data_IF_624986414392
#
_entry.id   IF_624986414392
#
_cell.length_a   1.000
_cell.length_b   1.000
_cell.length_c   1.000
_cell.angle_alpha   90.00
_cell.angle_beta   90.00
_cell.angle_gamma   90.00
#
_symmetry.space_group_name_H-M   'P 1'
#
loop_
_entity.id
_entity.type
_entity.pdbx_description
1 polymer ?
#
# COMPACT_ATOMS: atom_id res chain seq x y z
N UNK A 1 -20.22 16.15 -1.63
CA UNK A 1 -21.48 16.62 -1.43
C UNK A 1 -22.51 15.69 -2.19
N UNK A 2 -23.50 15.30 -1.95
CA UNK A 2 -24.42 14.53 -2.43
C UNK A 2 -23.85 12.69 -2.51
N UNK A 3 -22.94 12.69 -2.39
CA UNK A 3 -22.27 11.02 -1.90
C UNK A 3 -23.03 9.76 -1.07
N UNK A 4 -23.84 10.36 -0.39
CA UNK A 4 -25.13 9.52 -0.23
C UNK A 4 -26.21 10.67 -0.26
N UNK A 5 -27.85 9.52 -0.25
CA UNK A 5 -28.81 10.34 -0.33
C UNK A 5 -29.43 11.57 1.15
N UNK A 6 -30.60 11.97 1.11
CA UNK A 6 -30.13 12.99 1.64
C UNK A 6 -31.17 12.57 2.49
N UNK A 7 -30.63 12.29 3.69
CA UNK A 7 -31.40 11.95 5.23
C UNK A 7 -30.30 10.81 5.26
N UNK A 8 -29.14 10.41 4.52
CA UNK A 8 -28.28 9.60 5.01
C UNK A 8 -27.08 9.67 5.57
N UNK A 9 -26.36 8.99 6.23
CA UNK A 9 -24.75 8.77 6.70
C UNK A 9 -24.39 8.03 6.21
N UNK A 10 -23.20 8.72 5.96
CA UNK A 10 -21.63 7.78 5.65
C UNK A 10 -20.41 7.87 6.67
N UNK A 11 -20.42 6.35 7.80
CA UNK A 11 -19.19 6.40 8.52
C UNK A 11 -18.24 5.65 7.39
N UNK A 12 -17.03 6.26 7.45
CA UNK A 12 -15.63 6.06 6.99
C UNK A 12 -14.62 5.51 8.14
N UNK A 13 -14.25 4.37 8.41
CA UNK A 13 -12.77 4.42 9.06
C UNK A 13 -12.18 3.91 8.35
N UNK A 14 -10.67 4.19 8.75
CA UNK A 14 -9.65 4.17 7.86
C UNK A 14 -8.42 3.60 8.71
N UNK A 15 -7.96 2.50 8.98
CA UNK A 15 -6.36 1.63 9.36
C UNK A 15 -5.83 1.50 8.52
N UNK A 16 -4.67 2.21 8.76
CA UNK A 16 -3.03 1.89 8.35
C UNK A 16 -2.42 0.43 8.77
N UNK A 17 -2.54 -0.62 8.10
CA UNK A 17 -1.15 -1.82 8.47
C UNK A 17 -0.04 -1.94 8.31
N UNK A 18 0.94 -1.61 9.29
CA UNK A 18 2.34 -1.29 8.68
C UNK A 18 3.23 -2.28 8.28
N UNK A 19 2.43 -3.64 8.73
CA UNK A 19 2.78 -5.24 8.51
C UNK A 19 2.41 -5.79 7.72
N UNK A 20 2.44 -5.76 6.23
CA UNK A 20 1.70 -6.40 5.35
C UNK A 20 1.56 -7.72 5.31
N UNK A 21 0.75 -8.08 4.53
CA UNK A 21 0.42 -9.62 4.32
C UNK A 21 2.14 -10.07 3.36
N UNK A 22 2.33 -11.74 3.80
CA UNK A 22 3.12 -12.19 3.15
C UNK A 22 3.57 -12.26 1.84
N UNK A 23 1.97 -12.19 1.27
CA UNK A 23 1.51 -12.57 -0.42
C UNK A 23 1.87 -11.19 -1.32
N UNK A 24 2.01 -9.96 -0.60
CA UNK A 24 2.33 -8.83 -0.59
C UNK A 24 3.83 -8.58 -1.13
N UNK A 25 4.88 -9.70 -0.58
CA UNK A 25 6.00 -9.46 -0.54
C UNK A 25 6.78 -10.52 -1.26
N UNK A 26 7.34 -10.43 -2.14
CA UNK A 26 7.90 -11.88 -3.00
C UNK A 26 8.91 -10.95 -3.96
N UNK A 27 9.80 -12.04 -4.48
CA UNK A 27 10.91 -11.67 -5.36
C UNK A 27 10.21 -10.51 -6.80
N UNK A 28 8.74 -10.75 -6.91
CA UNK A 28 8.52 -10.32 -8.26
C UNK A 28 7.33 -9.14 -7.99
N UNK A 29 6.95 -8.74 -6.42
CA UNK A 29 6.40 -7.83 -5.77
C UNK A 29 6.88 -7.73 -4.49
N UNK A 30 7.01 -6.03 -4.35
CA UNK A 30 7.16 -5.78 -2.91
C UNK A 30 5.74 -4.40 -2.73
N UNK A 31 5.84 -4.22 -1.20
CA UNK A 31 4.72 -3.05 -0.67
C UNK A 31 5.48 -1.92 -0.88
N UNK A 32 4.68 -0.85 -1.30
CA UNK A 32 5.03 0.75 -1.27
C UNK A 32 4.25 1.08 -0.50
N UNK A 33 3.30 0.94 0.08
CA UNK A 33 2.14 1.57 1.11
C UNK A 33 2.21 0.72 2.47
N UNK A 34 1.61 1.25 3.49
CA UNK A 34 0.80 0.45 4.70
C UNK A 34 -0.31 0.13 3.69
N UNK A 35 -0.93 -1.56 4.31
CA UNK A 35 -2.29 -1.66 3.67
C UNK A 35 -3.00 -1.30 4.67
N UNK A 36 -4.04 -0.30 3.29
CA UNK A 36 -5.38 0.39 4.55
C UNK A 36 -6.36 -0.79 4.61
N UNK A 37 -6.80 -0.77 5.89
CA UNK A 37 -8.09 -1.33 5.73
C UNK A 37 -9.32 -0.53 6.03
N UNK A 38 -10.56 -0.08 5.66
CA UNK A 38 -11.48 0.62 5.28
C UNK A 38 -12.27 0.26 5.66
N UNK A 39 -13.41 0.53 6.08
CA UNK A 39 -14.60 0.17 6.92
C UNK A 39 -15.67 1.61 6.67
N UNK A 40 -16.92 0.85 5.78
CA UNK A 40 -18.03 1.58 5.33
C UNK A 40 -19.26 1.46 6.10
N UNK A 41 -20.19 1.79 6.24
CA UNK A 41 -21.06 1.89 7.27
C UNK A 41 -22.17 1.46 6.63
N UNK A 42 -22.41 1.91 4.96
CA UNK A 42 -23.03 2.44 4.28
C UNK A 42 -22.20 1.87 2.33
N UNK A 43 -23.19 1.47 1.39
CA UNK A 43 -22.97 1.06 0.34
C UNK A 43 -23.84 1.53 -0.78
N UNK A 44 -24.81 2.39 -0.58
CA UNK A 44 -25.19 2.75 -1.37
C UNK A 44 -24.48 4.46 -1.57
N UNK A 45 -23.59 4.22 -1.95
CA UNK A 45 -23.03 5.33 -3.06
C UNK A 45 -23.58 5.99 -4.49
N UNK A 46 -23.99 7.46 -4.27
CA UNK A 46 -24.72 8.29 -5.55
C UNK A 46 -23.18 8.39 -6.21
N UNK A 47 -22.12 8.83 -5.52
CA UNK A 47 -20.45 9.06 -6.27
C UNK A 47 -19.69 7.94 -6.28
N UNK A 48 -18.59 7.84 -6.98
CA UNK A 48 -17.83 6.75 -5.90
C UNK A 48 -16.40 7.97 -5.42
N UNK A 49 -16.38 7.03 -3.98
CA UNK A 49 -15.38 7.26 -2.97
C UNK A 49 -13.69 7.34 -4.00
N UNK A 50 -12.64 8.36 -3.82
CA UNK A 50 -11.44 8.62 -4.23
C UNK A 50 -11.11 7.88 -2.87
N UNK A 51 -9.69 7.70 -3.15
CA UNK A 51 -9.29 6.98 -1.90
C UNK A 51 -7.45 7.89 -2.84
N UNK A 52 -6.90 8.66 -2.01
CA UNK A 52 -5.55 9.54 -2.27
C UNK A 52 -4.59 8.99 -1.57
N UNK A 53 -3.59 8.38 -1.98
CA UNK A 53 -2.31 8.22 -0.84
C UNK A 53 -0.98 8.46 -1.63
N UNK A 54 0.28 7.98 -0.39
CA UNK A 54 1.37 8.19 -1.14
C UNK A 54 2.07 6.90 -1.43
N UNK A 55 2.83 6.80 -1.88
CA UNK A 55 4.02 5.44 -2.00
C UNK A 55 5.42 5.91 -1.52
N UNK A 56 6.24 5.35 -0.88
CA UNK A 56 7.66 5.40 -0.12
C UNK A 56 8.20 5.05 -1.06
N UNK A 57 8.42 4.87 -2.49
CA UNK A 57 9.39 4.15 -3.10
C UNK A 57 8.62 4.59 -4.92
N UNK A 58 9.92 4.59 -5.51
CA UNK A 58 9.09 5.19 -7.09
C UNK A 58 10.17 3.71 -8.17
N UNK A 59 9.45 3.74 -9.12
CA UNK A 59 9.97 2.76 -9.85
C UNK A 59 11.25 3.55 -10.74
N UNK A 60 12.32 2.78 -10.45
CA UNK A 60 13.90 3.45 -11.20
C UNK A 60 13.31 4.24 -12.65
N UNK A 61 14.41 5.32 -13.00
CA UNK A 61 13.88 6.26 -14.02
C UNK A 61 14.83 5.79 -15.29
N UNK A 62 14.33 4.32 -15.82
CA UNK A 62 15.59 3.78 -16.81
C UNK A 62 14.28 2.92 -17.26
N UNK A 63 14.65 2.97 -18.57
CA UNK A 63 13.29 2.23 -19.77
C UNK A 63 13.46 0.83 -19.61
N UNK A 64 14.04 0.17 -18.81
CA UNK A 64 14.02 -1.24 -18.58
C UNK A 64 13.65 -1.42 -17.09
N UNK A 65 13.61 -1.01 -16.40
CA UNK A 65 12.62 -0.93 -15.19
C UNK A 65 11.11 -0.36 -14.99
N UNK A 66 10.65 0.83 -16.28
CA UNK A 66 9.25 1.00 -16.45
C UNK A 66 8.57 -0.02 -17.16
N UNK A 67 9.44 -0.96 -18.07
CA UNK A 67 8.67 -1.78 -18.84
C UNK A 67 8.83 -3.16 -17.90
N UNK A 68 9.47 -3.22 -16.58
CA UNK A 68 9.67 -5.03 -16.27
C UNK A 68 8.30 -4.80 -15.26
N UNK A 69 8.70 -3.79 -14.31
CA UNK A 69 8.22 -3.23 -13.08
C UNK A 69 6.81 -1.99 -13.22
N UNK A 70 5.60 -2.58 -12.41
CA UNK A 70 4.31 -1.51 -12.57
C UNK A 70 4.02 -1.15 -11.32
N UNK A 71 3.55 -0.29 -11.07
CA UNK A 71 2.78 0.41 -9.83
C UNK A 71 1.63 -0.11 -9.90
N UNK A 72 0.80 -1.12 -8.85
CA UNK A 72 -0.46 -1.98 -9.00
C UNK A 72 -0.88 -1.42 -7.73
N UNK A 73 -2.52 -1.36 -7.67
CA UNK A 73 -3.20 -1.30 -6.37
C UNK A 73 -3.53 -2.25 -6.65
N UNK A 74 -3.90 -2.92 -5.60
CA UNK A 74 -4.42 -4.11 -5.00
C UNK A 74 -5.59 -4.52 -4.06
N UNK A 75 -6.59 -5.17 -4.16
CA UNK A 75 -7.38 -5.01 -2.93
C UNK A 75 -7.90 -6.46 -2.82
N UNK A 76 -8.57 -6.68 -1.57
CA UNK A 76 -8.82 -7.71 -0.76
C UNK A 76 -10.25 -7.56 0.06
N UNK A 77 -10.75 -8.71 0.13
CA UNK A 77 -12.11 -8.34 1.38
C UNK A 77 -11.41 -9.12 2.63
N UNK A 78 -10.88 -9.79 2.68
CA UNK A 78 -9.63 -10.43 3.40
C UNK A 78 -8.81 -9.73 3.62
N UNK A 79 -7.83 -9.59 5.31
CA UNK A 79 -6.50 -8.96 5.49
C UNK A 79 -5.53 -9.94 4.62
N UNK A 80 -5.43 -11.19 4.66
CA UNK A 80 -4.46 -11.91 4.15
C UNK A 80 -4.69 -12.88 2.54
N UNK A 81 -5.86 -11.86 2.34
CA UNK A 81 -6.12 -11.97 0.60
C UNK A 81 -7.25 -13.11 0.54
N UNK A 82 -7.08 -13.71 -0.99
CA UNK A 82 -6.20 -12.98 -1.74
C UNK A 82 -6.79 -11.12 -2.21
N UNK A 83 -5.00 -11.21 -2.94
CA UNK A 83 -5.51 -9.67 -3.37
C UNK A 83 -5.49 -9.79 -5.18
N UNK A 84 -7.01 -8.56 -5.34
CA UNK A 84 -7.18 -8.86 -6.63
C UNK A 84 -6.35 -7.04 -7.00
N UNK A 85 -6.26 -6.82 -8.87
CA UNK A 85 -5.55 -5.72 -9.10
C UNK A 85 -6.68 -4.73 -9.32
N UNK A 86 -6.90 -3.79 -8.96
CA UNK A 86 -8.02 -2.61 -9.40
C UNK A 86 -7.17 -1.65 -10.28
N UNK A 87 -8.32 -0.68 -10.91
CA UNK A 87 -7.67 0.26 -11.76
C UNK A 87 -6.79 1.54 -10.87
N UNK A 88 -5.64 1.65 -11.66
CA UNK A 88 -5.41 3.08 -10.70
C UNK A 88 -6.27 4.75 -11.61
N UNK A 89 -6.77 5.69 -11.22
CA UNK A 89 -6.60 6.73 -11.78
C UNK A 89 -6.08 7.47 -12.14
N UNK A 90 -4.45 7.88 -10.91
CA UNK A 90 -3.42 8.52 -11.16
C UNK A 90 -2.80 7.52 -10.52
N UNK A 91 -1.24 8.17 -11.13
CA UNK A 91 0.08 7.88 -10.88
C UNK A 91 0.86 8.67 -10.95
N UNK A 92 1.30 10.00 -9.93
CA UNK A 92 2.74 10.67 -10.44
C UNK A 92 2.78 11.55 -8.91
N UNK A 93 4.67 11.72 -9.33
CA UNK A 93 4.84 12.38 -7.93
C UNK A 93 5.00 11.48 -6.94
N UNK A 94 4.77 10.20 -7.03
CA UNK A 94 4.39 9.83 -5.80
C UNK A 94 3.22 9.20 -5.00
N UNK A 95 2.22 10.33 -5.62
CA UNK A 95 0.72 10.16 -5.04
C UNK A 95 -0.33 9.74 -5.96
N UNK A 96 -0.92 8.81 -5.61
CA UNK A 96 -1.79 7.67 -6.35
C UNK A 96 -3.21 7.99 -6.17
N UNK A 97 -3.87 7.97 -7.05
CA UNK A 97 -5.72 7.66 -6.72
C UNK A 97 -5.95 6.56 -7.04
N UNK A 98 -6.98 5.98 -6.44
CA UNK A 98 -7.71 4.88 -6.94
C UNK A 98 -9.20 5.00 -6.48
N UNK A 99 -10.20 4.75 -7.28
CA UNK A 99 -11.53 5.48 -7.48
C UNK A 99 -12.38 3.73 -6.80
N UNK A 100 -12.35 3.63 -5.66
CA UNK A 100 -13.05 2.24 -4.72
C UNK A 100 -14.29 1.77 -5.60
N UNK A 101 -14.21 0.80 -6.67
CA UNK A 101 -14.98 0.46 -7.17
C UNK A 101 -15.31 -0.80 -6.07
N UNK A 102 -16.87 -1.79 -6.26
CA UNK A 102 -17.13 -2.82 -5.77
C UNK A 102 -17.77 -2.39 -3.95
N UNK A 103 -17.77 -1.54 -3.81
CA UNK A 103 -17.51 -1.13 -2.06
C UNK A 103 -17.90 -2.69 -1.32
N UNK A 104 -17.21 -2.81 -0.17
CA UNK A 104 -17.71 -3.94 0.88
C UNK A 104 -17.85 -3.88 2.64
N UNK A 105 -18.13 -3.83 3.07
CA UNK A 105 -17.91 -3.76 4.47
C UNK A 105 -17.09 -3.02 5.56
N UNK A 106 -15.60 -4.11 4.27
CA UNK A 106 -14.45 -4.22 4.99
C UNK A 106 -13.47 -4.71 3.83
N UNK A 107 -12.56 -3.69 3.75
CA UNK A 107 -11.78 -3.78 2.52
C UNK A 107 -10.54 -3.66 2.77
N UNK A 108 -9.85 -4.60 2.18
CA UNK A 108 -7.94 -3.67 2.50
C UNK A 108 -7.64 -3.51 1.43
N UNK A 109 -6.67 -2.47 1.13
CA UNK A 109 -6.12 -1.82 -0.21
C UNK A 109 -4.22 -1.98 -0.12
N UNK A 110 -3.60 -1.92 -0.68
CA UNK A 110 -2.11 -2.03 -0.64
C UNK A 110 -1.63 -1.78 -2.10
N UNK A 111 -0.77 -0.55 -1.99
CA UNK A 111 0.34 -0.59 -3.24
C UNK A 111 1.16 -1.26 -3.69
N UNK A 112 1.30 -1.63 -4.62
CA UNK A 112 2.35 -3.02 -4.83
C UNK A 112 3.41 -2.63 -5.73
N UNK A 113 4.54 -2.23 -5.98
CA UNK A 113 5.73 -2.49 -7.59
C UNK A 113 5.51 -4.45 -7.65
N UNK A 114 4.98 -4.43 -8.86
CA UNK A 114 5.01 -5.60 -9.48
C UNK A 114 5.79 -6.16 -10.98
N UNK A 115 6.62 -6.67 -10.37
CA UNK A 115 7.45 -7.29 -11.78
C UNK A 115 6.53 -8.15 -12.45
N UNK A 116 6.44 -8.61 -13.96
CA UNK A 116 6.30 -9.35 -14.41
C UNK A 116 6.53 -10.50 -15.14
N UNK A 117 8.00 -9.66 -15.90
CA UNK A 117 8.94 -11.26 -16.62
C UNK A 117 10.44 -10.80 -15.69
N UNK A 118 10.17 -10.65 -14.17
CA UNK A 118 11.63 -10.11 -13.39
C UNK A 118 12.36 -12.05 -14.02
N UNK A 119 13.43 -12.36 -14.44
CA UNK A 119 14.29 -13.21 -14.16
C UNK A 119 15.49 -13.32 -13.20
N UNK A 120 15.83 -14.72 -12.82
CA UNK A 120 16.81 -14.97 -11.83
C UNK A 120 17.64 -14.37 -12.65
N UNK A 121 19.04 -13.95 -11.52
CA UNK A 121 18.96 -14.02 -9.90
C UNK A 121 18.16 -12.22 -9.91
N UNK A 122 17.53 -11.08 -10.63
CA UNK A 122 16.74 -9.93 -10.18
C UNK A 122 15.49 -10.32 -9.73
N UNK A 123 15.24 -9.13 -9.10
CA UNK A 123 13.95 -9.53 -8.24
C UNK A 123 13.38 -8.19 -8.34
N UNK A 124 12.38 -7.52 -7.60
CA UNK A 124 11.45 -6.39 -7.93
C UNK A 124 12.36 -5.13 -7.21
N UNK A 125 13.32 -5.47 -6.35
CA UNK A 125 13.92 -4.88 -5.67
C UNK A 125 15.27 -3.82 -6.59
N UNK A 126 15.37 -4.81 -7.55
CA UNK A 126 16.66 -3.81 -8.44
C UNK A 126 16.41 -2.58 -9.34
N UNK A 127 14.61 -2.87 -9.64
CA UNK A 127 13.82 -2.30 -10.32
C UNK A 127 13.28 -1.08 -9.43
N UNK A 128 13.72 -0.56 -8.26
CA UNK A 128 13.09 0.19 -7.38
C UNK A 128 13.68 0.96 -6.41
N UNK A 129 13.62 2.56 -6.38
CA UNK A 129 14.28 3.25 -5.52
C UNK A 129 13.25 3.38 -4.03
N UNK A 130 13.49 2.78 -3.09
CA UNK A 130 12.63 2.86 -2.13
C UNK A 130 13.52 3.39 -0.85
N UNK A 131 12.87 4.15 -0.02
CA UNK A 131 13.70 5.15 0.89
C UNK A 131 13.23 4.57 1.99
N UNK A 132 14.58 3.60 2.98
CA UNK A 132 14.11 2.89 4.05
C UNK A 132 14.82 3.75 5.33
N UNK A 133 14.56 3.67 6.17
CA UNK A 133 14.58 4.68 7.83
C UNK A 133 15.17 3.46 8.46
N UNK A 134 16.62 3.32 9.14
CA UNK A 134 16.76 2.65 10.39
C UNK A 134 16.86 3.35 11.81
N UNK A 135 15.74 2.85 12.86
CA UNK A 135 15.92 3.45 13.88
C UNK A 135 16.70 2.74 14.71
N UNK A 136 17.61 3.33 15.94
CA UNK A 136 18.66 2.31 16.74
C UNK A 136 17.82 3.15 17.71
N UNK A 137 17.42 2.04 19.10
CA UNK A 137 16.69 2.81 19.90
C UNK A 137 17.59 2.06 21.12
N UNK A 138 18.17 2.75 22.27
CA UNK A 138 18.65 2.30 23.58
C UNK A 138 18.20 2.74 24.11
N UNK A 139 18.59 2.03 25.94
CA UNK A 139 17.74 2.16 27.49
C UNK A 139 17.89 4.07 27.33
N UNK A 140 16.22 4.78 27.87
CA UNK A 140 16.69 5.58 28.22
C UNK A 140 16.81 6.33 29.42
N UNK A 141 17.65 5.51 30.67
CA UNK A 141 18.21 5.62 31.54
C UNK A 141 19.60 5.01 31.45
N UNK A 142 20.51 5.14 32.22
CA UNK A 142 21.90 4.37 32.41
C UNK A 142 21.49 3.62 33.02
N UNK A 143 21.88 2.17 32.58
CA UNK A 143 21.29 0.43 32.39
C UNK A 143 22.86 -0.13 32.37
N UNK A 144 23.20 -0.85 33.80
CA UNK A 144 24.90 -2.00 33.51
C UNK A 144 24.57 -2.57 32.60
N UNK A 145 23.81 -2.82 32.28
CA UNK A 145 23.88 -3.53 30.45
C UNK A 145 23.28 -3.06 29.35
N UNK A 146 24.12 -2.91 28.44
CA UNK A 146 23.34 -2.35 27.57
C UNK A 146 22.92 -2.82 26.07
N UNK A 147 21.29 -2.37 25.90
CA UNK A 147 20.57 -3.53 25.26
C UNK A 147 20.03 -2.55 24.12
N UNK A 148 19.91 -2.97 22.45
CA UNK A 148 19.56 -1.52 21.06
C UNK A 148 18.71 -2.73 20.43
N UNK A 149 17.72 -1.85 20.55
CA UNK A 149 16.69 -2.50 19.46
C UNK A 149 17.14 -1.83 17.88
N UNK A 150 17.05 -2.20 17.00
CA UNK A 150 17.26 -1.70 16.01
C UNK A 150 15.79 -2.45 14.86
N UNK A 151 14.92 -1.00 14.34
CA UNK A 151 13.66 -0.90 13.56
C UNK A 151 14.16 -0.69 12.66
N UNK A 152 13.44 -1.33 11.19
CA UNK A 152 13.76 -1.29 10.13
C UNK A 152 12.57 -0.45 9.61
N UNK A 153 12.05 0.70 8.83
CA UNK A 153 10.95 1.61 8.70
C UNK A 153 11.04 1.48 7.18
N UNK A 154 9.66 1.91 6.43
CA UNK A 154 9.82 2.08 4.80
C UNK A 154 9.14 0.81 4.02
#
# INVERSE_FOLDING_TARGET
EGHVADGDAQQISMKALLDPPLELNSDKCSTLSPVLEIKLSNMEIRTPLILEMKISAEINDDVLSKNLVAVRCLRSDMKEGPYAPMALSYCYGGTIKVQLENLEPCMYIAIVAQGQNISYPYTVWDYINKKITVGVYGPKHIHPSFKTVVAVFG
#
